data_IF_143710055129
#
_entry.id   IF_143710055129
#
_cell.length_a   1.000
_cell.length_b   1.000
_cell.length_c   1.000
_cell.angle_alpha   90.00
_cell.angle_beta   90.00
_cell.angle_gamma   90.00
#
_symmetry.space_group_name_H-M   'P 1'
#
loop_
_entity.id
_entity.type
_entity.pdbx_description
1 polymer ?
#
# COMPACT_ATOMS: atom_id res chain seq x y z
N UNK A 1 28.25 77.49 10.29
CA UNK A 1 26.86 76.94 10.27
C UNK A 1 26.90 75.78 10.05
N UNK A 2 26.06 74.89 10.78
CA UNK A 2 25.76 73.98 11.10
C UNK A 2 24.79 72.92 10.32
N UNK A 3 24.64 72.51 9.65
CA UNK A 3 23.29 71.29 8.94
C UNK A 3 23.67 70.59 9.13
N UNK A 4 22.43 69.82 10.29
CA UNK A 4 22.04 68.85 10.85
C UNK A 4 20.50 68.42 9.76
N UNK A 5 20.44 66.97 10.29
CA UNK A 5 19.00 66.92 9.24
C UNK A 5 19.18 65.50 8.36
N UNK A 6 18.74 64.27 8.38
CA UNK A 6 17.73 63.45 8.87
C UNK A 6 17.44 62.48 7.79
N UNK A 7 18.31 61.08 8.34
CA UNK A 7 17.18 60.24 7.55
C UNK A 7 17.11 58.88 7.63
N UNK A 8 15.73 58.87 8.75
CA UNK A 8 14.97 57.96 9.83
C UNK A 8 15.71 56.08 8.82
N UNK A 9 15.23 55.74 10.17
CA UNK A 9 15.65 54.49 9.70
C UNK A 9 13.76 53.59 9.22
N UNK A 10 13.89 52.96 8.44
CA UNK A 10 12.59 52.28 7.97
C UNK A 10 13.06 50.33 7.95
N UNK A 11 13.45 50.06 8.87
CA UNK A 11 13.71 48.45 8.82
C UNK A 11 12.39 47.85 9.31
N UNK A 12 11.57 47.83 8.52
CA UNK A 12 10.25 46.68 8.65
C UNK A 12 10.65 45.41 8.54
N UNK A 13 11.57 44.80 9.06
CA UNK A 13 11.51 43.30 9.73
C UNK A 13 9.93 42.74 9.35
N UNK A 14 9.39 42.50 8.11
CA UNK A 14 8.43 41.19 8.15
C UNK A 14 8.91 39.77 8.76
N UNK A 15 9.25 39.56 9.77
CA UNK A 15 9.20 38.05 10.03
C UNK A 15 7.74 37.79 10.07
N UNK A 16 7.17 36.98 8.51
CA UNK A 16 5.85 36.08 9.13
C UNK A 16 5.75 34.75 7.83
N UNK A 17 7.04 34.09 8.77
CA UNK A 17 6.66 33.04 8.32
C UNK A 17 6.18 31.84 9.67
N UNK A 18 4.78 31.38 9.42
CA UNK A 18 4.56 30.36 10.44
C UNK A 18 3.21 29.96 9.91
N UNK A 19 2.72 28.88 9.55
CA UNK A 19 3.09 27.36 9.68
C UNK A 19 2.10 27.07 9.01
N UNK A 20 2.87 26.48 7.47
CA UNK A 20 2.49 25.21 7.09
C UNK A 20 2.13 24.20 7.93
N UNK A 21 0.87 24.01 7.83
CA UNK A 21 0.51 22.59 8.63
C UNK A 21 0.82 21.84 7.54
N UNK A 22 1.24 21.32 7.39
CA UNK A 22 2.00 19.90 6.18
C UNK A 22 1.38 18.91 6.69
N UNK A 23 -0.12 18.52 6.82
CA UNK A 23 -1.38 17.91 6.34
C UNK A 23 -0.97 16.84 5.80
N UNK A 24 0.86 15.91 6.00
CA UNK A 24 1.25 14.62 5.32
C UNK A 24 0.42 13.59 4.91
N UNK A 25 -0.31 12.83 3.99
CA UNK A 25 -0.87 12.24 3.10
C UNK A 25 -1.11 10.59 3.71
N UNK A 26 -0.78 10.32 5.49
CA UNK A 26 -0.40 9.21 6.53
C UNK A 26 -2.36 8.67 5.98
N UNK A 27 -3.37 9.56 5.78
CA UNK A 27 -4.60 8.51 5.69
C UNK A 27 -4.90 7.57 4.79
N UNK A 28 -4.55 8.10 3.45
CA UNK A 28 -4.64 7.54 1.95
C UNK A 28 -4.09 6.55 1.59
N UNK A 29 -3.08 6.11 2.27
CA UNK A 29 -2.34 4.86 2.11
C UNK A 29 -2.87 3.50 2.74
N UNK A 30 -3.59 3.87 4.23
CA UNK A 30 -4.26 2.87 4.64
C UNK A 30 -5.45 2.07 4.41
N UNK A 31 -6.21 3.38 3.09
CA UNK A 31 -7.31 2.60 2.54
C UNK A 31 -7.19 2.12 1.29
N UNK A 32 -6.11 2.74 0.56
CA UNK A 32 -5.33 1.28 -0.76
C UNK A 32 -5.27 0.10 -0.20
N UNK A 33 -4.79 0.19 0.62
CA UNK A 33 -4.35 -1.29 1.76
C UNK A 33 -5.48 -1.86 1.62
N UNK A 34 -6.69 -1.62 2.49
CA UNK A 34 -7.99 -2.14 2.58
C UNK A 34 -8.33 -2.32 1.40
N UNK A 35 -8.55 -1.34 0.42
CA UNK A 35 -9.39 -2.27 -1.07
C UNK A 35 -8.72 -3.13 -1.62
N UNK A 36 -7.37 -3.21 -1.59
CA UNK A 36 -6.74 -4.32 -2.40
C UNK A 36 -6.85 -5.55 -1.56
N UNK A 37 -6.67 -5.32 -0.31
CA UNK A 37 -7.27 -7.14 0.45
C UNK A 37 -8.60 -7.04 0.30
N UNK A 38 -10.10 -6.33 0.38
CA UNK A 38 -10.60 -6.84 0.16
C UNK A 38 -11.23 -7.22 -1.52
N UNK A 39 -10.93 -6.71 -2.68
CA UNK A 39 -10.82 -6.86 -3.79
C UNK A 39 -9.77 -8.29 -4.09
N UNK A 40 -8.68 -8.54 -4.01
CA UNK A 40 -8.04 -10.08 -3.69
C UNK A 40 -9.16 -11.04 -3.12
N UNK A 41 -9.65 -10.39 -1.95
CA UNK A 41 -10.57 -11.27 -1.36
C UNK A 41 -11.54 -12.20 -2.12
N UNK A 42 -12.37 -10.96 -2.49
CA UNK A 42 -13.51 -11.26 -3.47
C UNK A 42 -12.97 -12.00 -4.84
N UNK A 43 -12.30 -11.98 -5.59
CA UNK A 43 -11.82 -13.01 -6.57
C UNK A 43 -11.11 -13.89 -6.48
N UNK A 44 -10.48 -14.54 -5.48
CA UNK A 44 -10.07 -15.63 -4.38
C UNK A 44 -10.62 -16.81 -4.60
N UNK A 45 -10.83 -17.56 -4.99
CA UNK A 45 -11.88 -19.17 -5.05
C UNK A 45 -11.22 -19.50 -3.76
N UNK A 46 -12.35 -19.47 -2.30
CA UNK A 46 -12.23 -19.67 -1.14
C UNK A 46 -12.27 -21.42 -0.73
N UNK A 47 -11.11 -21.85 -0.04
CA UNK A 47 -11.53 -23.42 -0.08
C UNK A 47 -12.35 -24.36 0.80
N UNK A 48 -12.53 -22.97 1.46
CA UNK A 48 -14.07 -23.90 2.11
C UNK A 48 -15.15 -23.91 1.09
N UNK A 49 -15.38 -23.42 0.24
CA UNK A 49 -16.35 -23.76 -0.68
C UNK A 49 -16.12 -24.48 -2.11
N UNK A 50 -14.71 -24.67 -2.33
CA UNK A 50 -13.72 -25.80 -2.58
C UNK A 50 -13.15 -26.77 -2.11
N UNK A 51 -13.94 -27.42 -1.46
CA UNK A 51 -12.86 -28.72 -0.49
C UNK A 51 -12.56 -29.63 -1.15
N UNK A 52 -12.98 -29.67 -2.45
CA UNK A 52 -12.37 -30.75 -2.95
C UNK A 52 -10.81 -30.34 -4.45
N UNK A 53 -11.16 -29.00 -4.36
CA UNK A 53 -9.94 -28.75 -5.22
C UNK A 53 -8.31 -29.36 -5.11
N UNK A 54 -8.25 -29.82 -6.55
CA UNK A 54 -7.03 -30.36 -6.28
C UNK A 54 -5.34 -29.15 -6.36
N UNK A 55 -5.86 -28.48 -6.03
CA UNK A 55 -4.17 -27.06 -6.49
C UNK A 55 -4.43 -25.93 -5.12
N UNK A 56 -3.90 -26.29 -4.69
CA UNK A 56 -3.93 -24.60 -3.43
C UNK A 56 -2.56 -23.40 -4.12
N UNK A 57 -3.45 -22.66 -4.17
CA UNK A 57 -2.79 -21.29 -4.43
C UNK A 57 -2.40 -20.26 -3.22
N UNK A 58 -0.64 -19.63 -3.00
CA UNK A 58 -0.11 -18.91 -1.66
C UNK A 58 0.62 -18.13 -2.40
N UNK A 59 -0.24 -16.60 -1.59
CA UNK A 59 0.48 -15.47 -2.33
C UNK A 59 0.32 -14.64 -0.94
N UNK A 60 1.99 -14.39 -0.27
CA UNK A 60 1.79 -13.37 0.85
C UNK A 60 2.82 -12.72 0.91
N UNK A 61 3.19 -11.79 1.11
CA UNK A 61 3.94 -10.43 1.60
C UNK A 61 3.88 -9.30 2.43
N UNK A 62 4.96 -8.54 2.15
CA UNK A 62 4.16 -7.15 2.75
C UNK A 62 4.01 -5.73 1.62
N UNK A 63 2.65 -5.34 2.00
CA UNK A 63 2.25 -4.53 0.94
C UNK A 63 3.00 -2.64 1.53
N UNK A 64 3.38 -2.17 0.73
CA UNK A 64 4.46 -1.26 1.25
C UNK A 64 3.55 0.16 1.69
N UNK A 65 3.46 0.64 2.71
CA UNK A 65 2.78 1.69 2.78
C UNK A 65 3.32 2.37 4.73
N UNK A 66 2.64 3.00 4.96
CA UNK A 66 2.31 4.16 6.44
C UNK A 66 1.53 3.63 7.32
N UNK A 67 1.30 2.72 8.34
CA UNK A 67 2.29 1.23 8.39
C UNK A 67 2.26 0.52 7.40
N UNK A 68 3.76 0.07 7.01
CA UNK A 68 3.88 -1.63 6.09
C UNK A 68 2.75 -2.29 6.74
N UNK A 69 2.25 -3.07 5.93
CA UNK A 69 1.29 -4.33 6.60
C UNK A 69 1.45 -5.93 5.65
N UNK A 70 1.47 -6.46 6.64
CA UNK A 70 1.81 -8.15 6.14
C UNK A 70 0.22 -8.36 5.63
N UNK A 71 0.12 -9.27 4.24
CA UNK A 71 -0.86 -9.81 3.34
C UNK A 71 -0.77 -11.37 3.38
N UNK A 72 -1.37 -12.30 3.14
CA UNK A 72 -1.95 -14.13 3.29
C UNK A 72 -2.88 -13.94 2.35
N UNK A 73 -3.28 -14.21 1.11
CA UNK A 73 -3.78 -15.26 0.78
C UNK A 73 -3.97 -16.84 0.57
N UNK A 74 -4.88 -17.25 0.31
CA UNK A 74 -5.25 -18.68 0.09
C UNK A 74 -6.24 -19.12 -0.62
N UNK A 75 -5.99 -19.61 -1.87
CA UNK A 75 -7.46 -19.91 -2.87
C UNK A 75 -6.90 -21.60 -3.01
N UNK A 76 -7.76 -22.08 -3.72
CA UNK A 76 -8.32 -23.46 -4.38
C UNK A 76 -8.76 -23.35 -5.32
N UNK A 77 -8.12 -23.96 -6.35
CA UNK A 77 -8.13 -24.15 -7.62
C UNK A 77 -8.73 -25.71 -8.18
N UNK A 78 -9.42 -25.14 -9.55
CA UNK A 78 -9.56 -26.72 -9.98
C UNK A 78 -8.34 -27.04 -10.72
N UNK A 79 -7.52 -26.35 -11.47
CA UNK A 79 -6.68 -26.56 -11.91
C UNK A 79 -4.84 -25.59 -11.80
N UNK A 80 -4.01 -26.22 -12.02
CA UNK A 80 -2.61 -25.37 -12.17
C UNK A 80 -2.48 -24.30 -12.53
N UNK A 81 -3.06 -24.01 -13.98
CA UNK A 81 -3.50 -22.98 -15.24
C UNK A 81 -4.23 -21.66 -14.26
N UNK A 82 -5.35 -22.32 -13.72
CA UNK A 82 -6.42 -21.14 -12.61
C UNK A 82 -5.75 -20.94 -11.88
N UNK A 83 -4.55 -22.11 -10.80
CA UNK A 83 -4.15 -21.11 -9.52
C UNK A 83 -3.13 -20.04 -10.40
N UNK A 84 -2.26 -20.11 -11.38
CA UNK A 84 -1.09 -19.39 -11.77
C UNK A 84 -1.86 -18.58 -12.63
N UNK A 85 -3.06 -18.55 -13.31
CA UNK A 85 -3.99 -16.99 -13.81
C UNK A 85 -3.96 -16.05 -12.87
N UNK A 86 -4.77 -16.37 -11.44
CA UNK A 86 -4.75 -16.05 -10.22
C UNK A 86 -3.21 -15.20 -9.44
N UNK A 87 -2.60 -16.14 -9.41
CA UNK A 87 -1.05 -15.92 -8.25
C UNK A 87 -0.51 -14.87 -9.28
N UNK A 88 -0.49 -14.89 -10.88
CA UNK A 88 0.41 -13.80 -11.16
C UNK A 88 -0.04 -12.15 -11.36
N UNK A 89 -1.43 -11.89 -11.44
CA UNK A 89 -1.94 -10.83 -10.88
C UNK A 89 -1.80 -9.90 -9.79
N UNK A 90 -2.57 -11.48 -8.58
CA UNK A 90 -2.38 -11.20 -7.26
C UNK A 90 -0.79 -10.74 -6.93
N UNK A 91 0.08 -11.57 -6.98
CA UNK A 91 1.54 -10.87 -6.88
C UNK A 91 2.24 -9.97 -7.20
N UNK A 92 1.42 -9.06 -8.34
CA UNK A 92 1.81 -8.07 -8.82
C UNK A 92 1.18 -7.13 -7.91
N UNK A 93 0.40 -7.15 -6.80
CA UNK A 93 -0.14 -6.27 -6.62
C UNK A 93 0.17 -6.03 -5.07
N UNK A 94 1.65 -6.81 -4.76
CA UNK A 94 2.30 -6.73 -3.13
C UNK A 94 3.50 -5.70 -3.71
N UNK A 95 3.41 -4.56 -3.49
CA UNK A 95 4.12 -3.83 -4.04
C UNK A 95 5.78 -3.59 -2.76
N UNK A 96 5.64 -4.23 -2.01
CA UNK A 96 6.90 -4.76 -1.11
C UNK A 96 7.86 -6.08 -1.03
N UNK A 97 7.78 -6.81 -0.14
CA UNK A 97 8.72 -7.88 0.14
C UNK A 97 7.73 -9.42 -0.39
N UNK A 98 7.51 -9.96 -1.07
CA UNK A 98 7.05 -11.36 -1.19
C UNK A 98 7.85 -12.39 -0.58
N UNK A 99 7.03 -12.98 0.13
CA UNK A 99 7.28 -14.17 1.33
C UNK A 99 6.93 -15.63 0.42
N UNK A 100 5.86 -15.59 -0.37
CA UNK A 100 5.51 -16.84 -0.87
C UNK A 100 4.69 -16.30 -2.40
N UNK A 101 4.76 -16.98 -3.11
CA UNK A 101 3.94 -16.80 -4.34
C UNK A 101 4.32 -18.33 -5.17
N UNK A 102 3.33 -19.08 -4.75
CA UNK A 102 3.69 -20.38 -5.24
C UNK A 102 1.92 -21.09 -5.41
N UNK A 103 2.15 -21.99 -6.70
CA UNK A 103 0.73 -22.94 -6.65
C UNK A 103 1.09 -24.28 -6.39
N UNK A 104 0.65 -25.33 -5.68
CA UNK A 104 1.54 -26.40 -5.92
C UNK A 104 -0.27 -27.71 -5.63
N UNK A 105 -0.09 -28.75 -5.74
CA UNK A 105 -1.05 -29.55 -5.72
C UNK A 105 -1.47 -30.28 -4.04
N UNK A 106 -2.14 -30.20 -3.62
CA UNK A 106 -3.14 -31.04 -2.29
C UNK A 106 -2.63 -31.94 -2.27
N UNK A 107 -1.79 -32.45 -1.91
CA UNK A 107 -1.13 -33.78 -1.47
C UNK A 107 -0.87 -33.52 0.29
#
# INVERSE_FOLDING_TARGET
>A
MSIARSTALCAALCLGASMGAATGPAAAQGIETQFLISHIDSITPKCRDHPDAPVVGRVSGIVSGTPSRGVSFVGCFASMEACEAWRMPVSGRISGRIIQNRCSYRH
#
